data_IF_609916755752
#
_entry.id   IF_609916755752
#
_cell.length_a   1.000
_cell.length_b   1.000
_cell.length_c   1.000
_cell.angle_alpha   90.00
_cell.angle_beta   90.00
_cell.angle_gamma   90.00
#
_symmetry.space_group_name_H-M   'P 1'
#
loop_
_entity.id
_entity.type
_entity.pdbx_description
1 polymer ?
#
# COMPACT_ATOMS: atom_id res chain seq x y z
N UNK A 1 18.15 10.64 5.90
CA UNK A 1 18.39 10.48 4.72
C UNK A 1 18.82 9.83 3.80
N UNK A 2 19.14 8.32 4.67
CA UNK A 2 19.82 7.26 3.93
C UNK A 2 19.10 6.59 3.80
N UNK A 3 18.34 6.07 2.46
CA UNK A 3 17.44 5.64 1.88
C UNK A 3 18.30 4.31 1.21
N UNK A 4 19.05 4.68 0.84
CA UNK A 4 20.14 3.22 0.49
C UNK A 4 19.95 3.46 -1.58
N UNK A 5 20.13 2.52 -2.34
CA UNK A 5 20.27 1.64 -3.42
C UNK A 5 18.74 1.55 -3.41
N UNK A 6 18.00 2.49 -4.26
CA UNK A 6 16.47 1.95 -4.37
C UNK A 6 15.85 1.74 -5.92
N UNK A 7 15.41 1.03 -6.12
CA UNK A 7 14.59 0.62 -7.77
C UNK A 7 14.07 2.21 -8.07
N UNK A 8 13.72 3.04 -9.27
CA UNK A 8 13.33 3.85 -9.32
C UNK A 8 11.58 3.79 -9.27
N UNK A 9 10.73 4.63 -8.78
CA UNK A 9 9.21 4.32 -9.27
C UNK A 9 8.85 4.55 -10.41
N UNK A 10 8.78 3.22 -11.19
CA UNK A 10 8.37 3.14 -12.24
C UNK A 10 7.03 3.21 -12.74
N UNK A 11 6.05 3.48 -13.52
CA UNK A 11 4.47 2.92 -14.10
C UNK A 11 4.47 2.01 -14.16
N UNK A 12 3.11 1.51 -14.66
CA UNK A 12 2.65 -0.07 -15.02
C UNK A 12 2.32 -0.03 -16.27
N UNK A 13 2.84 1.00 -17.02
CA UNK A 13 2.34 0.44 -18.54
C UNK A 13 3.87 -0.35 -18.75
N UNK A 14 3.56 -1.20 -20.14
CA UNK A 14 3.91 -2.52 -20.58
C UNK A 14 5.18 -2.28 -20.68
N UNK A 15 5.90 -1.42 -21.29
CA UNK A 15 7.19 -0.73 -21.33
C UNK A 15 8.08 -0.74 -20.05
N UNK A 16 7.14 0.25 -19.18
CA UNK A 16 8.07 0.16 -17.77
C UNK A 16 7.98 -1.20 -16.63
N UNK A 17 7.18 -2.25 -16.61
CA UNK A 17 7.04 -3.00 -16.35
C UNK A 17 8.39 -3.85 -16.61
N UNK A 18 8.26 -4.10 -17.74
CA UNK A 18 9.78 -4.57 -18.71
C UNK A 18 10.89 -4.27 -18.16
N UNK A 19 10.89 -2.94 -17.93
CA UNK A 19 11.94 -2.00 -17.66
C UNK A 19 12.78 -2.24 -16.30
N UNK A 20 11.18 -2.32 -15.80
CA UNK A 20 11.65 -2.74 -14.02
C UNK A 20 11.94 -4.55 -13.88
N UNK A 21 11.62 -5.42 -14.51
CA UNK A 21 11.93 -7.06 -14.69
C UNK A 21 13.74 -6.95 -15.04
N UNK A 22 13.73 -5.94 -15.89
CA UNK A 22 14.96 -6.00 -16.53
C UNK A 22 15.69 -5.63 -15.27
N UNK A 23 15.74 -4.40 -14.53
CA UNK A 23 16.18 -3.80 -13.45
C UNK A 23 16.62 -4.76 -12.56
N UNK A 24 15.51 -5.25 -11.97
CA UNK A 24 15.24 -6.52 -10.94
C UNK A 24 16.15 -7.48 -11.25
N UNK A 25 15.94 -8.13 -12.80
CA UNK A 25 17.25 -9.18 -13.01
C UNK A 25 18.62 -9.03 -12.74
N UNK A 26 19.15 -7.57 -13.44
CA UNK A 26 20.53 -6.86 -13.76
C UNK A 26 20.87 -6.61 -11.76
N UNK A 27 20.12 -6.33 -11.25
CA UNK A 27 20.70 -5.44 -9.72
C UNK A 27 21.23 -6.71 -8.66
N UNK A 28 22.66 -6.65 -8.16
CA UNK A 28 23.12 -7.96 -7.91
C UNK A 28 22.64 -7.53 -6.07
N UNK A 29 21.68 -8.30 -5.84
CA UNK A 29 20.64 -8.49 -4.28
C UNK A 29 20.53 -9.83 -4.62
N UNK A 30 20.61 -10.27 -3.09
CA UNK A 30 19.79 -12.16 -2.31
C UNK A 30 18.39 -11.81 -2.41
N UNK A 31 17.68 -11.04 -1.87
CA UNK A 31 16.41 -11.00 -1.47
C UNK A 31 16.21 -9.88 -2.06
N UNK A 32 14.77 -9.47 -2.64
CA UNK A 32 13.74 -8.29 -3.14
C UNK A 32 12.68 -7.73 -2.19
N UNK A 33 12.68 -6.99 -1.62
CA UNK A 33 11.53 -7.08 -0.99
C UNK A 33 11.01 -5.46 -1.36
N UNK A 34 9.24 -6.07 -1.28
CA UNK A 34 8.17 -5.55 -1.80
C UNK A 34 6.89 -4.22 -0.38
N UNK A 35 7.89 -3.37 -0.45
CA UNK A 35 7.48 -2.43 0.64
C UNK A 35 6.38 -1.46 -0.48
N UNK A 36 5.52 -1.85 -1.52
CA UNK A 36 4.35 -1.41 -1.65
C UNK A 36 2.54 -1.97 -0.97
N UNK A 37 1.76 -1.62 -1.19
CA UNK A 37 0.26 -1.62 -1.06
C UNK A 37 -0.05 -2.67 -1.72
N UNK A 38 0.27 -2.04 -2.82
CA UNK A 38 0.15 -3.42 -4.22
C UNK A 38 0.74 -4.42 -3.57
N UNK A 39 0.25 -6.00 -4.07
CA UNK A 39 1.63 -6.78 -4.60
C UNK A 39 2.08 -6.67 -6.09
N UNK A 40 3.39 -6.45 -5.89
CA UNK A 40 4.03 -6.62 -7.58
C UNK A 40 3.99 -7.66 -8.06
N UNK A 41 4.10 -8.58 -7.38
CA UNK A 41 4.25 -9.72 -8.16
C UNK A 41 3.07 -10.64 -8.96
N UNK A 42 2.17 -9.90 -8.99
CA UNK A 42 0.86 -10.09 -10.06
C UNK A 42 1.32 -9.08 -11.00
N UNK A 43 2.26 -8.27 -11.30
CA UNK A 43 2.85 -7.61 -12.53
C UNK A 43 3.76 -7.69 -13.28
N UNK A 44 4.91 -7.58 -12.39
CA UNK A 44 5.89 -7.75 -12.58
C UNK A 44 6.47 -9.57 -12.37
N UNK A 45 7.38 -10.09 -12.82
CA UNK A 45 7.80 -11.36 -12.99
C UNK A 45 9.39 -11.80 -12.30
N UNK A 46 9.50 -11.93 -10.56
CA UNK A 46 10.79 -11.44 -9.86
C UNK A 46 11.38 -12.65 -10.07
N UNK A 47 12.32 -13.09 -10.86
CA UNK A 47 12.80 -14.67 -10.41
C UNK A 47 14.01 -14.80 -9.26
N UNK A 48 14.13 -13.50 -8.33
CA UNK A 48 14.65 -13.80 -7.11
C UNK A 48 13.85 -13.84 -5.78
N UNK A 49 14.28 -14.70 -4.68
CA UNK A 49 13.49 -14.70 -3.44
C UNK A 49 12.91 -13.00 -2.89
N UNK A 50 11.60 -12.96 -2.80
CA UNK A 50 11.09 -11.73 -2.65
C UNK A 50 10.06 -12.33 -1.69
N UNK A 51 9.94 -11.27 -0.65
CA UNK A 51 8.91 -10.73 0.26
C UNK A 51 8.31 -9.56 0.52
N UNK A 52 6.84 -9.64 0.41
CA UNK A 52 6.23 -8.40 0.47
C UNK A 52 6.20 -8.02 2.29
N UNK A 53 6.44 -6.78 2.29
CA UNK A 53 6.17 -5.91 3.85
C UNK A 53 4.87 -5.37 3.45
N UNK A 54 4.00 -5.16 4.76
CA UNK A 54 2.49 -4.45 5.05
C UNK A 54 3.12 -3.50 5.94
N UNK A 55 2.59 -2.38 5.60
CA UNK A 55 3.11 -1.22 6.18
C UNK A 55 1.15 -0.50 6.77
N UNK A 56 0.83 -0.06 7.77
CA UNK A 56 -0.35 0.69 7.51
C UNK A 56 0.16 2.64 8.20
N UNK A 57 -0.88 3.00 8.04
CA UNK A 57 -0.77 4.61 8.21
C UNK A 57 -0.98 4.48 9.93
N UNK A 58 -0.01 4.77 11.05
CA UNK A 58 -0.72 5.23 12.22
C UNK A 58 -0.70 6.53 12.52
N UNK A 59 -1.67 7.42 12.60
CA UNK A 59 -2.03 8.75 13.51
C UNK A 59 -1.48 8.70 14.73
N UNK A 60 -0.43 9.80 14.92
CA UNK A 60 -0.24 9.90 16.16
C UNK A 60 -0.57 11.64 16.70
N UNK A 61 -1.51 11.49 17.63
CA UNK A 61 -2.55 13.00 17.80
C UNK A 61 -3.90 12.74 17.94
N UNK A 62 -4.51 13.73 18.57
CA UNK A 62 -5.54 14.10 18.46
C UNK A 62 -5.92 15.68 17.61
N UNK A 63 -7.07 15.95 17.07
CA UNK A 63 -7.99 14.95 17.08
C UNK A 63 -7.54 13.74 15.32
N UNK A 64 -8.27 12.48 15.26
CA UNK A 64 -7.66 11.59 14.27
C UNK A 64 -8.28 11.52 13.35
N UNK A 65 -8.65 10.96 12.00
CA UNK A 65 -9.54 10.73 11.17
C UNK A 65 -11.01 10.11 11.40
N UNK A 66 -10.65 9.62 12.21
CA UNK A 66 -12.03 8.68 12.64
C UNK A 66 -12.87 9.98 13.49
N UNK A 67 -12.39 10.70 14.33
CA UNK A 67 -12.92 11.49 15.21
C UNK A 67 -13.45 12.89 14.45
N UNK A 68 -12.54 13.59 13.78
CA UNK A 68 -13.23 14.49 12.49
C UNK A 68 -14.05 13.47 11.89
N UNK A 69 -14.39 12.92 11.28
CA UNK A 69 -15.50 12.15 10.57
C UNK A 69 -16.78 11.66 11.18
N UNK A 70 -16.02 11.40 12.37
CA UNK A 70 -17.88 11.41 13.02
C UNK A 70 -17.94 12.56 13.94
N UNK A 71 -17.24 13.16 13.97
CA UNK A 71 -17.98 14.77 14.46
C UNK A 71 -18.64 15.89 13.27
N UNK A 72 -18.17 15.25 11.60
CA UNK A 72 -18.94 15.79 10.90
C UNK A 72 -20.24 14.94 10.32
N UNK A 73 -20.13 13.55 10.84
CA UNK A 73 -21.35 12.96 10.32
C UNK A 73 -22.84 12.86 11.40
N UNK A 74 -22.03 13.16 13.19
CA UNK A 74 -22.96 14.01 13.83
C UNK A 74 -23.77 15.50 13.75
N UNK A 75 -22.37 15.87 13.10
CA UNK A 75 -22.85 17.69 12.94
C UNK A 75 -24.15 18.03 11.92
N UNK A 76 -23.67 17.01 10.71
CA UNK A 76 -24.81 16.64 9.25
C UNK A 76 -25.92 15.65 9.64
N UNK A 77 -26.15 14.74 11.06
CA UNK A 77 -27.17 14.01 11.26
C UNK A 77 -26.90 12.78 9.87
N UNK A 78 -25.70 12.22 9.49
CA UNK A 78 -26.01 11.58 8.23
C UNK A 78 -26.05 10.22 9.36
N UNK A 79 -25.75 9.43 10.62
CA UNK A 79 -26.17 8.40 11.00
C UNK A 79 -27.25 7.81 10.25
N UNK A 80 -26.78 6.47 9.66
CA UNK A 80 -27.69 5.64 8.72
C UNK A 80 -28.56 5.02 10.33
N UNK A 81 -29.58 5.00 10.73
CA UNK A 81 -30.29 4.51 10.96
C UNK A 81 -30.51 2.94 10.48
N UNK A 82 -29.77 1.87 10.38
CA UNK A 82 -29.55 0.66 9.87
C UNK A 82 -29.23 -0.42 10.94
N UNK A 83 -29.81 -0.46 11.92
CA UNK A 83 -29.86 -1.64 12.83
C UNK A 83 -30.73 -2.65 12.26
N UNK A 84 -29.97 -3.37 11.49
CA UNK A 84 -30.74 -4.86 10.69
C UNK A 84 -30.49 -6.52 12.20
N UNK A 85 -31.80 -5.71 12.70
CA UNK A 85 -32.38 -6.46 13.48
C UNK A 85 -32.32 -8.49 13.38
N UNK A 86 -31.48 -8.42 12.45
CA UNK A 86 -31.78 -9.87 12.12
C UNK A 86 -30.45 -11.40 12.71
N UNK A 87 -29.79 -10.65 13.62
CA UNK A 87 -29.50 -11.73 14.25
C UNK A 87 -29.42 -11.93 15.84
N UNK A 88 -30.37 -12.79 15.76
CA UNK A 88 -30.63 -13.58 17.20
C UNK A 88 -29.84 -14.81 16.48
#
# INVERSE_FOLDING_TARGET
PNIGSLLPAMGYGDQQVKDLEATIANTPCDVVVIATPIDLTRIVKINKPCVKVGYDLQEIGHPDLNEVIDEFVEKHNLLKHGGCCCCK
#
